data_IF_535566501958
#
_entry.id   IF_535566501958
#
_cell.length_a   1.000
_cell.length_b   1.000
_cell.length_c   1.000
_cell.angle_alpha   90.00
_cell.angle_beta   90.00
_cell.angle_gamma   90.00
#
_symmetry.space_group_name_H-M   'P 1'
#
loop_
_entity.id
_entity.type
_entity.pdbx_description
1 polymer ?
#
# COMPACT_ATOMS: atom_id res chain seq x y z
N UNK A 1 -13.07 9.68 -32.52
CA UNK A 1 -14.58 9.15 -31.66
C UNK A 1 -15.47 9.65 -32.73
N UNK A 2 -15.78 8.62 -33.47
CA UNK A 2 -17.45 9.14 -34.79
C UNK A 2 -17.98 7.70 -34.09
N UNK A 3 -18.21 7.44 -33.81
CA UNK A 3 -19.72 6.36 -33.02
C UNK A 3 -20.71 6.45 -31.96
N UNK A 4 -20.72 7.69 -31.91
CA UNK A 4 -22.14 8.24 -30.68
C UNK A 4 -22.39 9.42 -30.93
N UNK A 5 -22.46 9.83 -32.39
CA UNK A 5 -23.06 11.33 -32.16
C UNK A 5 -24.55 11.35 -32.00
N UNK A 6 -25.46 10.19 -31.80
CA UNK A 6 -26.53 10.46 -31.69
C UNK A 6 -27.00 10.29 -29.46
N UNK A 7 -26.03 9.55 -29.18
CA UNK A 7 -26.02 9.32 -27.80
C UNK A 7 -24.69 10.70 -27.13
N UNK A 8 -24.21 11.43 -27.44
CA UNK A 8 -23.46 12.67 -27.16
C UNK A 8 -24.41 13.49 -25.76
N UNK A 9 -25.88 13.41 -25.76
CA UNK A 9 -26.34 13.59 -24.34
C UNK A 9 -26.29 12.95 -23.45
N UNK A 10 -26.35 11.86 -23.95
CA UNK A 10 -26.20 10.69 -22.70
C UNK A 10 -24.74 10.76 -22.03
N UNK A 11 -23.69 10.76 -22.83
CA UNK A 11 -22.31 10.77 -22.32
C UNK A 11 -22.16 12.03 -21.35
N UNK A 12 -22.56 13.26 -22.20
CA UNK A 12 -22.76 14.32 -21.30
C UNK A 12 -23.25 14.48 -19.93
N UNK A 13 -24.59 13.75 -19.69
CA UNK A 13 -25.45 13.57 -18.50
C UNK A 13 -24.86 12.44 -17.44
N UNK A 14 -24.07 11.53 -18.31
CA UNK A 14 -23.35 10.36 -17.40
C UNK A 14 -22.05 11.43 -16.98
N UNK A 15 -21.32 11.93 -17.48
CA UNK A 15 -20.05 12.34 -17.08
C UNK A 15 -20.42 13.85 -15.99
N UNK A 16 -21.58 14.71 -16.51
CA UNK A 16 -21.92 15.75 -15.56
C UNK A 16 -22.24 15.19 -14.08
N UNK A 17 -23.12 13.92 -14.01
CA UNK A 17 -23.76 13.11 -13.16
C UNK A 17 -22.56 12.62 -12.05
N UNK A 18 -21.85 11.90 -12.83
CA UNK A 18 -20.89 11.72 -11.79
C UNK A 18 -19.67 12.75 -11.57
N UNK A 19 -18.93 13.71 -12.17
CA UNK A 19 -18.61 15.05 -11.42
C UNK A 19 -19.14 15.37 -10.70
N UNK A 20 -20.92 15.67 -10.55
CA UNK A 20 -21.86 16.52 -9.74
C UNK A 20 -21.51 15.28 -8.30
N UNK A 21 -21.80 13.51 -8.97
CA UNK A 21 -21.72 12.91 -7.23
C UNK A 21 -20.52 12.76 -6.93
N UNK A 22 -19.37 13.14 -7.09
CA UNK A 22 -17.59 12.90 -6.86
C UNK A 22 -17.13 14.06 -6.89
N UNK A 23 -18.07 15.34 -6.65
CA UNK A 23 -17.23 16.59 -6.90
C UNK A 23 -16.44 16.91 -5.26
N UNK A 24 -16.90 16.15 -4.34
CA UNK A 24 -15.72 16.54 -3.32
C UNK A 24 -14.85 15.86 -3.13
N UNK A 25 -14.55 14.16 -4.07
CA UNK A 25 -13.68 13.61 -3.59
C UNK A 25 -12.90 13.72 -4.97
N UNK A 26 -12.86 14.01 -5.82
CA UNK A 26 -12.22 14.14 -7.28
C UNK A 26 -11.14 14.99 -7.32
N UNK A 27 -11.45 15.74 -6.03
CA UNK A 27 -9.80 16.87 -6.14
C UNK A 27 -9.37 16.54 -4.20
N UNK A 28 -10.06 15.87 -3.55
CA UNK A 28 -9.01 15.54 -2.51
C UNK A 28 -8.18 14.95 -2.16
N UNK A 29 -7.19 15.80 -1.49
CA UNK A 29 -5.68 15.63 -1.44
C UNK A 29 -5.34 14.12 -1.33
N UNK A 30 -5.99 12.98 -0.63
CA UNK A 30 -5.38 11.91 -0.11
C UNK A 30 -5.97 11.10 -1.80
N UNK A 31 -6.57 11.41 -2.17
CA UNK A 31 -7.45 9.97 -3.49
C UNK A 31 -6.32 11.28 -4.45
N UNK A 32 -5.83 12.40 -4.98
CA UNK A 32 -5.05 12.94 -5.77
C UNK A 32 -4.00 11.78 -5.63
N UNK A 33 -3.02 12.17 -4.49
CA UNK A 33 -2.08 11.35 -4.44
C UNK A 33 -2.09 10.28 -4.50
N UNK A 34 -3.17 9.42 -4.10
CA UNK A 34 -3.13 7.65 -4.61
C UNK A 34 -2.59 7.49 -6.25
N UNK A 35 -3.92 8.46 -7.00
CA UNK A 35 -3.74 8.47 -8.49
C UNK A 35 -2.91 8.74 -9.12
N UNK A 36 -1.90 9.47 -8.74
CA UNK A 36 -0.54 10.37 -9.33
C UNK A 36 0.39 9.30 -9.12
N UNK A 37 0.38 8.29 -7.89
CA UNK A 37 1.36 7.38 -7.63
C UNK A 37 0.87 6.28 -8.22
N UNK A 38 -0.14 6.16 -9.02
CA UNK A 38 -0.40 5.14 -10.49
C UNK A 38 0.57 5.38 -11.73
N UNK A 39 1.27 4.06 -11.84
CA UNK A 39 2.96 4.41 -13.36
C UNK A 39 1.61 4.39 -14.62
N UNK A 40 1.04 4.09 -14.67
CA UNK A 40 -0.39 4.68 -16.34
C UNK A 40 -0.73 6.16 -16.43
N UNK A 41 -0.97 6.73 -15.35
CA UNK A 41 -1.68 7.85 -14.57
C UNK A 41 -0.72 9.17 -14.76
N UNK A 42 -0.25 8.88 -13.85
CA UNK A 42 0.66 9.96 -13.19
C UNK A 42 0.21 11.38 -12.97
N UNK A 43 0.79 12.51 -13.28
CA UNK A 43 0.81 13.69 -13.41
C UNK A 43 -1.00 13.84 -14.94
N UNK A 44 -0.67 12.90 -15.95
CA UNK A 44 -1.13 13.25 -17.32
C UNK A 44 -2.67 13.34 -17.33
N UNK A 45 -3.59 12.51 -16.25
CA UNK A 45 -5.12 12.90 -16.01
C UNK A 45 -5.07 14.25 -15.86
N UNK A 46 -4.20 14.38 -15.44
CA UNK A 46 -5.03 16.39 -14.68
C UNK A 46 -4.58 17.54 -16.03
N UNK A 47 -3.63 17.64 -16.75
CA UNK A 47 -2.98 18.12 -18.05
C UNK A 47 -4.48 18.52 -19.21
N UNK A 48 -5.59 17.83 -19.04
CA UNK A 48 -7.00 18.28 -20.18
C UNK A 48 -7.94 19.35 -20.02
N UNK A 49 -6.95 20.02 -19.30
CA UNK A 49 -7.57 21.53 -19.40
C UNK A 49 -6.88 22.80 -19.51
N UNK A 50 -6.43 23.35 -20.55
CA UNK A 50 -5.35 24.22 -20.56
C UNK A 50 -4.89 25.15 -19.41
N UNK A 51 -6.11 25.66 -19.16
CA UNK A 51 -5.98 26.70 -18.21
C UNK A 51 -5.58 26.55 -16.22
N UNK A 52 -7.07 25.86 -15.81
CA UNK A 52 -7.00 25.16 -14.36
C UNK A 52 -6.36 23.47 -14.82
N UNK A 53 -5.51 23.20 -15.72
CA UNK A 53 -4.84 22.12 -15.54
C UNK A 53 -3.57 22.21 -14.81
N UNK A 54 -2.84 23.60 -14.97
CA UNK A 54 -1.39 23.38 -14.93
C UNK A 54 -1.50 24.27 -13.13
N UNK A 55 -2.96 24.69 -13.08
CA UNK A 55 -2.35 24.92 -11.25
C UNK A 55 -2.49 23.87 -10.81
N UNK A 56 -3.19 22.96 -11.07
CA UNK A 56 -3.65 21.48 -10.80
C UNK A 56 -2.28 20.65 -10.76
N UNK A 57 -1.89 20.56 -11.56
CA UNK A 57 -0.93 19.91 -12.01
C UNK A 57 0.34 20.40 -10.67
N UNK A 58 0.63 21.77 -10.82
CA UNK A 58 1.61 22.12 -9.46
C UNK A 58 0.81 21.93 -8.44
N UNK A 59 -0.47 22.21 -7.70
CA UNK A 59 -0.88 21.72 -6.82
C UNK A 59 -0.41 19.99 -6.23
N UNK A 60 -1.25 19.15 -7.25
CA UNK A 60 -0.59 18.17 -7.05
C UNK A 60 0.64 17.20 -6.87
N UNK A 61 1.60 18.26 -7.86
CA UNK A 61 2.90 18.01 -7.58
C UNK A 61 3.73 18.41 -5.88
N UNK A 62 2.76 19.09 -5.44
CA UNK A 62 3.19 19.84 -4.24
C UNK A 62 2.78 19.16 -2.81
N UNK A 63 1.77 18.25 -3.29
CA UNK A 63 1.10 17.20 -2.27
C UNK A 63 1.87 15.70 -2.28
N UNK A 64 2.55 15.59 -3.71
CA UNK A 64 3.50 14.61 -3.28
C UNK A 64 5.23 14.91 -2.99
N UNK A 65 5.62 16.03 -3.09
CA UNK A 65 6.65 16.07 -2.41
C UNK A 65 6.75 15.64 -0.84
N UNK A 66 5.35 16.76 -0.45
CA UNK A 66 4.64 17.01 0.89
C UNK A 66 4.57 15.18 1.48
N UNK A 67 3.83 14.67 0.94
CA UNK A 67 3.71 13.41 1.58
C UNK A 67 4.67 12.02 1.22
N UNK A 68 5.86 12.07 0.20
CA UNK A 68 7.02 11.32 0.56
C UNK A 68 7.94 12.06 1.15
N UNK A 69 8.12 13.34 1.78
CA UNK A 69 8.93 14.38 3.06
C UNK A 69 8.73 13.86 4.38
N UNK A 70 6.68 13.52 4.66
CA UNK A 70 6.22 13.13 5.63
C UNK A 70 6.99 11.70 5.74
N UNK A 71 6.65 10.55 4.89
CA UNK A 71 6.85 9.19 4.59
C UNK A 71 8.49 9.28 5.32
N UNK A 72 9.38 9.95 4.14
CA UNK A 72 11.08 10.15 5.28
C UNK A 72 11.41 10.15 6.51
N UNK A 73 10.17 11.17 6.79
CA UNK A 73 10.55 12.01 8.35
C UNK A 73 9.92 10.68 9.22
N UNK A 74 8.96 10.01 8.81
CA UNK A 74 8.01 8.77 9.40
C UNK A 74 9.11 7.62 9.30
N UNK A 75 10.25 7.66 8.48
CA UNK A 75 10.95 6.12 7.98
C UNK A 75 12.33 6.28 8.94
N UNK A 76 12.66 7.57 9.22
CA UNK A 76 13.55 8.25 10.01
C UNK A 76 13.33 7.64 11.21
N UNK A 77 11.82 8.34 12.03
CA UNK A 77 11.66 8.13 13.26
C UNK A 77 11.51 7.07 13.95
N UNK A 78 11.53 6.06 12.78
CA UNK A 78 11.27 5.00 13.35
C UNK A 78 12.52 3.79 12.87
N UNK A 79 13.05 4.24 12.56
CA UNK A 79 14.80 3.46 12.61
C UNK A 79 15.11 4.38 13.49
N UNK A 80 14.67 5.28 14.49
CA UNK A 80 15.48 5.37 15.59
C UNK A 80 14.89 4.78 16.81
N UNK A 81 13.92 4.09 16.95
CA UNK A 81 13.14 3.19 17.58
C UNK A 81 13.40 1.75 17.85
N UNK A 82 14.03 1.20 16.32
CA UNK A 82 14.57 -0.11 16.00
C UNK A 82 15.88 -0.03 15.99
N UNK A 83 16.91 0.78 16.53
CA UNK A 83 18.16 0.87 16.29
C UNK A 83 18.84 0.97 18.23
N UNK A 84 17.92 0.76 19.11
CA UNK A 84 18.10 0.37 20.55
C UNK A 84 16.62 -0.16 21.25
N UNK A 85 16.65 -1.00 20.46
CA UNK A 85 15.69 -2.37 20.92
C UNK A 85 16.80 -3.12 21.73
N UNK A 86 17.84 -3.02 22.54
CA UNK A 86 18.54 -3.77 23.83
C UNK A 86 17.15 -4.18 24.84
N UNK A 87 16.72 -5.22 24.40
CA UNK A 87 15.73 -5.90 25.01
C UNK A 87 17.08 -6.01 26.46
N UNK A 88 16.99 -5.83 27.65
CA UNK A 88 17.54 -6.08 28.63
C UNK A 88 18.20 -7.61 28.84
N UNK A 89 19.60 -8.23 28.60
CA UNK A 89 19.62 -9.32 28.57
C UNK A 89 19.78 -9.45 30.37
N UNK A 90 18.23 -9.53 30.43
CA UNK A 90 18.34 -10.68 32.05
C UNK A 90 18.87 -12.09 31.97
N UNK A 91 19.56 -12.33 32.27
CA UNK A 91 20.16 -13.76 32.01
C UNK A 91 19.47 -14.58 32.79
N UNK A 92 18.17 -14.77 33.19
CA UNK A 92 17.95 -16.00 33.82
C UNK A 92 16.17 -16.23 32.94
N UNK A 93 16.42 -16.62 32.06
CA UNK A 93 15.33 -17.28 31.54
C UNK A 93 15.87 -17.65 29.32
N UNK A 94 16.28 -17.99 29.60
CA UNK A 94 16.55 -18.73 28.04
C UNK A 94 15.73 -19.90 27.24
N UNK A 95 14.67 -19.35 26.69
CA UNK A 95 13.59 -19.95 26.26
C UNK A 95 13.77 -20.03 25.01
N UNK A 96 14.65 -21.34 24.16
CA UNK A 96 14.78 -21.97 23.18
C UNK A 96 13.58 -21.29 22.00
N UNK A 97 12.47 -21.65 22.50
CA UNK A 97 11.31 -21.05 21.56
C UNK A 97 11.13 -19.64 20.91
N UNK A 98 11.98 -19.19 21.67
CA UNK A 98 11.25 -17.58 20.89
C UNK A 98 13.18 -17.55 19.85
N UNK A 99 14.10 -17.83 19.95
CA UNK A 99 14.80 -18.08 18.80
C UNK A 99 14.56 -18.72 17.59
N UNK A 100 13.88 -19.58 17.58
CA UNK A 100 13.54 -20.62 16.70
C UNK A 100 12.04 -20.39 16.20
N UNK A 101 11.45 -19.33 16.88
CA UNK A 101 10.16 -18.46 16.43
C UNK A 101 10.84 -17.16 15.60
N UNK A 102 11.95 -16.92 15.91
CA UNK A 102 12.13 -15.12 15.20
C UNK A 102 13.54 -15.96 13.92
N UNK A 103 13.94 -16.70 14.01
CA UNK A 103 14.15 -17.73 12.78
C UNK A 103 13.30 -18.45 11.69
N UNK A 104 12.39 -18.83 11.89
CA UNK A 104 11.07 -19.48 11.16
C UNK A 104 10.59 -17.67 11.11
N UNK A 105 10.43 -16.50 11.11
CA UNK A 105 10.09 -15.30 11.00
C UNK A 105 10.79 -14.35 9.96
N UNK A 106 12.16 -14.87 10.24
CA UNK A 106 13.29 -14.07 9.64
C UNK A 106 12.87 -13.55 8.15
N UNK A 107 12.39 -14.25 7.65
CA UNK A 107 11.82 -14.02 5.71
C UNK A 107 10.99 -13.12 5.79
N UNK A 108 9.81 -12.97 6.98
CA UNK A 108 9.26 -11.49 7.46
C UNK A 108 9.74 -10.17 6.85
N UNK A 109 11.02 -10.33 7.86
CA UNK A 109 12.02 -9.09 7.95
C UNK A 109 12.27 -8.38 6.65
N UNK A 110 11.76 -7.15 6.72
CA UNK A 110 11.63 -6.71 5.40
C UNK A 110 12.83 -6.56 5.03
N UNK A 111 13.26 -6.51 4.02
CA UNK A 111 14.60 -6.94 3.28
C UNK A 111 14.58 -5.03 3.14
N UNK A 112 14.91 -4.47 3.92
CA UNK A 112 14.83 -2.82 3.11
C UNK A 112 16.40 -2.58 2.18
N UNK A 113 15.73 -2.57 1.14
CA UNK A 113 16.61 -2.09 0.12
C UNK A 113 17.10 -0.58 0.78
N UNK A 114 18.51 -0.37 0.65
CA UNK A 114 19.04 1.10 1.05
C UNK A 114 18.38 1.87 -0.57
N UNK A 115 18.04 2.97 0.21
CA UNK A 115 17.37 3.78 -0.96
C UNK A 115 18.77 4.27 -1.89
N UNK A 116 18.53 4.01 -3.05
CA UNK A 116 20.33 4.48 -3.91
C UNK A 116 20.33 6.02 -4.34
N UNK A 117 18.92 6.93 -3.88
CA UNK A 117 19.44 8.04 -3.93
C UNK A 117 17.87 8.55 -2.90
N UNK A 118 17.81 10.47 -2.76
CA UNK A 118 17.00 10.68 -2.24
C UNK A 118 15.69 11.14 -2.64
N UNK A 119 14.60 10.91 -1.48
CA UNK A 119 13.55 10.85 -1.56
C UNK A 119 12.57 11.67 -2.75
N UNK A 120 12.65 12.78 -2.95
CA UNK A 120 12.56 14.03 -3.64
C UNK A 120 12.93 13.76 -5.62
N UNK A 121 14.38 12.97 -5.15
CA UNK A 121 14.69 12.80 -6.60
C UNK A 121 14.32 11.37 -7.07
N UNK A 122 13.79 10.83 -6.60
CA UNK A 122 13.12 9.32 -6.79
C UNK A 122 11.66 9.60 -7.56
N UNK A 123 10.97 10.74 -7.01
CA UNK A 123 9.70 11.17 -7.17
C UNK A 123 9.73 12.11 -8.60
N UNK A 124 11.03 12.81 -8.87
CA UNK A 124 10.97 14.04 -9.69
C UNK A 124 11.69 12.61 -11.14
N UNK A 125 12.14 11.98 -10.46
CA UNK A 125 12.67 10.45 -11.97
C UNK A 125 11.10 10.09 -12.49
N UNK A 126 10.49 9.61 -11.41
CA UNK A 126 9.18 8.85 -11.42
C UNK A 126 8.29 9.41 -12.37
N UNK A 127 8.34 10.81 -12.03
CA UNK A 127 7.74 11.77 -12.82
C UNK A 127 7.84 12.14 -14.20
N UNK A 128 9.11 12.17 -14.34
CA UNK A 128 9.90 11.91 -15.75
C UNK A 128 9.94 11.43 -16.94
N UNK A 129 9.96 9.78 -16.13
CA UNK A 129 10.04 8.43 -16.76
C UNK A 129 8.68 8.40 -17.84
N UNK A 130 8.84 8.08 -18.91
CA UNK A 130 7.23 7.97 -19.58
C UNK A 130 6.95 6.55 -19.60
N UNK A 131 8.18 5.79 -19.20
CA UNK A 131 7.85 3.98 -19.33
C UNK A 131 8.36 3.44 -17.71
N UNK A 132 7.63 3.01 -17.07
CA UNK A 132 7.95 2.60 -15.74
C UNK A 132 7.99 1.21 -15.79
N UNK A 133 9.40 0.68 -15.70
CA UNK A 133 10.00 -1.14 -15.65
C UNK A 133 9.84 -1.46 -14.28
N UNK A 134 9.58 -2.70 -13.84
CA UNK A 134 9.09 -3.32 -12.61
C UNK A 134 10.51 -3.02 -12.07
N UNK A 135 11.32 -3.47 -11.86
CA UNK A 135 12.80 -3.20 -11.65
C UNK A 135 13.45 -1.54 -11.13
N UNK A 136 12.73 -0.41 -11.97
CA UNK A 136 12.45 0.86 -11.54
C UNK A 136 11.61 1.34 -9.94
N UNK A 137 10.45 0.34 -10.30
CA UNK A 137 10.03 0.41 -8.88
C UNK A 137 10.45 -0.43 -7.64
N UNK A 138 10.98 -1.77 -7.71
CA UNK A 138 11.86 -2.31 -7.19
C UNK A 138 13.09 -1.29 -6.48
N UNK A 139 13.72 -0.06 -7.05
CA UNK A 139 14.52 0.63 -6.69
C UNK A 139 13.99 1.70 -6.04
N UNK A 140 12.88 1.99 -6.25
CA UNK A 140 12.40 3.09 -5.29
C UNK A 140 11.32 3.11 -4.26
N UNK A 141 12.50 2.64 -3.01
CA UNK A 141 11.92 2.58 -1.45
C UNK A 141 10.73 3.00 -1.24
N UNK A 142 11.25 4.42 -1.56
CA UNK A 142 10.31 5.83 -0.60
C UNK A 142 8.79 5.87 -1.39
N UNK A 143 9.05 5.42 -3.09
CA UNK A 143 7.89 5.64 -3.37
C UNK A 143 7.10 4.51 -3.55
N UNK A 144 7.53 3.35 -3.36
CA UNK A 144 6.82 1.88 -3.78
C UNK A 144 5.84 2.16 -1.67
N UNK A 145 6.61 2.72 -0.87
CA UNK A 145 6.21 2.47 0.43
C UNK A 145 4.80 3.66 0.35
N UNK A 146 4.97 4.99 -0.54
CA UNK A 146 3.93 5.76 -0.33
C UNK A 146 2.80 4.99 -1.20
N UNK A 147 2.92 4.37 -2.01
CA UNK A 147 1.78 3.76 -3.03
C UNK A 147 1.06 2.46 -2.40
N UNK A 148 1.93 1.77 -1.16
CA UNK A 148 1.08 0.85 -0.32
C UNK A 148 0.74 1.40 0.43
N UNK A 149 0.72 2.54 1.34
CA UNK A 149 -0.07 3.56 2.01
C UNK A 149 -1.23 4.03 1.59
N UNK A 150 -0.98 4.31 0.27
CA UNK A 150 -2.29 5.30 -0.18
C UNK A 150 -2.95 4.51 -1.07
N UNK A 151 -3.12 3.52 -1.54
CA UNK A 151 -3.67 2.62 -2.29
C UNK A 151 -4.09 1.50 -2.02
N UNK A 152 -3.05 0.79 -0.70
CA UNK A 152 -3.65 -1.05 -0.40
C UNK A 152 -4.30 -0.39 0.77
N UNK A 153 -5.71 0.79 1.07
CA UNK A 153 -6.34 -0.16 1.92
C UNK A 153 -7.45 -1.20 1.82
N UNK A 154 -6.41 -2.56 2.08
CA UNK A 154 -6.63 -3.60 1.81
C UNK A 154 -8.41 -3.64 2.14
N UNK A 155 -9.64 -4.30 1.08
CA UNK A 155 -10.77 -4.50 1.54
C UNK A 155 -11.00 -5.74 2.20
N UNK A 156 -11.05 -5.29 3.78
CA UNK A 156 -10.69 -6.21 4.43
C UNK A 156 -12.02 -7.50 4.95
N UNK A 157 -12.91 -6.84 4.14
CA UNK A 157 -14.22 -8.10 4.33
C UNK A 157 -14.04 -9.17 3.57
N UNK A 158 -13.60 -9.04 2.44
CA UNK A 158 -13.30 -10.44 1.76
C UNK A 158 -12.17 -11.24 2.72
N UNK A 159 -11.20 -10.30 2.55
CA UNK A 159 -10.18 -11.19 3.54
C UNK A 159 -10.25 -12.01 4.48
N UNK A 160 -10.99 -11.16 5.07
CA UNK A 160 -11.65 -11.77 6.65
C UNK A 160 -12.49 -12.57 6.77
N UNK A 161 -13.16 -12.68 5.79
CA UNK A 161 -14.41 -13.69 5.31
C UNK A 161 -13.87 -14.79 5.04
N UNK A 162 -13.09 -15.10 4.27
CA UNK A 162 -12.24 -16.21 4.12
C UNK A 162 -11.41 -16.92 5.21
N UNK A 163 -10.84 -15.75 6.07
CA UNK A 163 -10.24 -16.17 7.29
C UNK A 163 -11.42 -16.68 8.14
N UNK A 164 -12.09 -16.38 8.65
CA UNK A 164 -13.37 -16.90 9.33
C UNK A 164 -14.17 -18.03 8.29
N UNK A 165 -13.96 -18.43 7.19
CA UNK A 165 -14.24 -19.78 6.19
C UNK A 165 -13.24 -20.75 6.65
N UNK A 166 -12.32 -20.44 6.39
CA UNK A 166 -11.17 -21.37 7.15
C UNK A 166 -10.95 -21.99 8.78
N UNK A 167 -11.23 -20.89 9.36
CA UNK A 167 -11.52 -20.81 10.85
C UNK A 167 -12.61 -21.83 11.16
N UNK A 168 -13.66 -21.71 10.31
CA UNK A 168 -14.68 -22.50 10.33
C UNK A 168 -14.44 -24.32 10.38
N UNK A 169 -13.71 -24.19 9.53
CA UNK A 169 -13.21 -25.89 9.09
C UNK A 169 -12.11 -26.19 9.87
N UNK A 170 -11.67 -25.48 10.67
CA UNK A 170 -10.66 -26.15 11.83
C UNK A 170 -11.62 -26.02 13.02
N UNK A 171 -12.73 -25.37 13.12
CA UNK A 171 -13.54 -25.54 14.68
C UNK A 171 -15.12 -26.56 14.18
N UNK A 172 -14.83 -27.76 13.90
CA UNK A 172 -15.47 -28.39 13.43
C UNK A 172 -16.12 -29.16 14.83
N UNK A 173 -17.63 -29.55 14.81
CA UNK A 173 -18.00 -30.34 15.74
C UNK A 173 -17.30 -31.60 16.20
N UNK A 174 -16.81 -31.89 15.46
CA UNK A 174 -15.78 -33.74 15.58
C UNK A 174 -14.39 -32.69 16.34
N UNK A 175 -14.12 -31.63 16.38
CA UNK A 175 -12.71 -31.22 17.14
C UNK A 175 -13.13 -30.48 18.13
N UNK A 176 -13.89 -30.52 19.33
CA UNK A 176 -14.37 -29.76 20.14
C UNK A 176 -13.53 -29.10 21.73
N UNK A 177 -12.51 -30.73 21.46
CA UNK A 177 -11.06 -29.82 22.34
C UNK A 177 -10.07 -29.54 21.89
N UNK A 178 -10.15 -28.35 20.98
CA UNK A 178 -9.12 -27.63 20.89
C UNK A 178 -8.91 -26.47 22.07
N UNK A 179 -7.37 -26.29 22.10
CA UNK A 179 -7.51 -24.90 22.45
C UNK A 179 -6.91 -23.99 21.93
N UNK A 180 -7.18 -22.39 22.56
CA UNK A 180 -7.38 -21.42 21.60
C UNK A 180 -5.75 -21.14 21.06
N UNK A 181 -4.67 -21.06 21.66
CA UNK A 181 -3.29 -20.97 20.88
C UNK A 181 -3.33 -21.91 20.10
N UNK A 182 -3.48 -23.67 19.70
CA UNK A 182 -4.14 -24.42 18.49
C UNK A 182 -4.64 -24.05 17.50
N UNK A 183 -6.11 -23.13 17.86
CA UNK A 183 -6.75 -23.26 17.13
C UNK A 183 -6.29 -22.28 16.12
N UNK A 184 -5.81 -20.74 16.57
CA UNK A 184 -4.82 -19.74 15.73
C UNK A 184 -3.76 -20.20 15.08
N UNK A 185 -3.31 -21.08 15.67
CA UNK A 185 -1.78 -21.65 15.08
C UNK A 185 -2.33 -22.66 13.61
N UNK A 186 -3.23 -23.50 14.10
CA UNK A 186 -3.86 -23.94 12.75
C UNK A 186 -4.67 -23.03 11.61
N UNK A 187 -5.41 -22.21 12.08
CA UNK A 187 -6.25 -21.36 11.28
C UNK A 187 -5.12 -20.20 10.20
N UNK A 188 -3.49 -19.92 11.25
CA UNK A 188 -2.79 -19.26 10.68
C UNK A 188 -1.75 -19.89 9.55
N UNK A 189 -1.44 -21.33 9.87
CA UNK A 189 -0.74 -22.25 9.36
C UNK A 189 -1.45 -22.56 7.72
N UNK A 190 -3.16 -22.30 7.84
CA UNK A 190 -4.30 -23.43 6.76
C UNK A 190 -3.98 -21.84 5.89
N UNK A 191 -4.56 -21.00 6.66
CA UNK A 191 -4.44 -19.61 5.98
C UNK A 191 -3.33 -19.08 4.73
N UNK A 192 -1.76 -19.83 5.22
CA UNK A 192 -0.76 -19.35 4.51
C UNK A 192 -0.01 -20.34 4.12
N UNK A 193 -1.12 -21.38 3.38
CA UNK A 193 0.35 -22.67 3.02
C UNK A 193 0.98 -22.33 2.05
N UNK A 194 0.15 -21.52 1.35
CA UNK A 194 0.88 -21.52 -0.36
C UNK A 194 2.31 -20.32 0.16
N UNK A 195 2.00 -19.74 0.85
CA UNK A 195 2.93 -19.04 1.63
C UNK A 195 4.19 -19.80 1.99
N UNK A 196 4.03 -20.81 2.57
CA UNK A 196 5.13 -21.74 3.47
C UNK A 196 5.24 -22.84 3.19
N UNK A 197 4.71 -23.24 1.78
CA UNK A 197 5.08 -24.65 0.81
C UNK A 197 5.86 -23.92 -0.82
#
# INVERSE_FOLDING_TARGET
MNGLRHCQPLVDTLISSIKKRFKDQLWNRELVVAACLVPMFRLDWIRGTVEEGDNKVYEARAWLHEAIADLAEATEATGELESEGEIPDDPETMDTDNTVVRQLFSFLAPHRPQPMNGPAEELDRFLAEPIVTEDFIKNCKYLKDLFIRSNTCLPASAAVERLFSHAGLVLNPRRTRLADKLFDNLVFLGVNQELLM
#
